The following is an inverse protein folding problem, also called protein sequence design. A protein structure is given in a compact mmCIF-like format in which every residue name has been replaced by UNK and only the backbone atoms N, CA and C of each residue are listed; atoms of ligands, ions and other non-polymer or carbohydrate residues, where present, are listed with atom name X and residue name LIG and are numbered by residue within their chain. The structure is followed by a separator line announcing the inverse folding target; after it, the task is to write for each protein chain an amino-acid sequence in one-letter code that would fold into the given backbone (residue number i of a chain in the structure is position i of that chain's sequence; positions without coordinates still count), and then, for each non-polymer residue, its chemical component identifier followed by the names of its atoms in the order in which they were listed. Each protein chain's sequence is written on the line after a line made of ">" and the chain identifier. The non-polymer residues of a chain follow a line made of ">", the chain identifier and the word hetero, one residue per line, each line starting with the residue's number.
data_IF_920590568049
#
_entry.id   IF_920590568049
#
_cell.length_a   1.000
_cell.length_b   1.000
_cell.length_c   1.000
_cell.angle_alpha   90.00
_cell.angle_beta   90.00
_cell.angle_gamma   90.00
#
_symmetry.space_group_name_H-M   'P 1'
#
loop_
_entity.id
_entity.type
_entity.pdbx_description
1 polymer ?
#
# COMPACT_ATOMS: atom_id res chain seq x y z
N UNK A 1 -8.51 -24.38 -16.90
CA UNK A 1 -8.21 -22.80 -16.91
C UNK A 1 -9.04 -22.20 -15.92
N UNK A 2 -7.76 -21.31 -14.90
CA UNK A 2 -8.39 -20.36 -14.13
C UNK A 2 -7.94 -19.10 -14.65
N UNK A 3 -9.04 -18.64 -15.02
CA UNK A 3 -9.46 -17.10 -15.49
C UNK A 3 -9.03 -16.52 -14.00
N UNK A 4 -7.96 -15.49 -13.97
CA UNK A 4 -7.37 -15.00 -13.16
C UNK A 4 -8.43 -13.71 -12.93
N UNK A 5 -9.01 -13.58 -11.73
CA UNK A 5 -10.35 -12.57 -11.04
C UNK A 5 -9.49 -11.36 -11.17
N UNK A 6 -9.42 -10.59 -12.09
CA UNK A 6 -8.53 -8.99 -11.77
C UNK A 6 -9.92 -8.28 -10.71
N UNK A 7 -8.76 -7.74 -10.24
CA UNK A 7 -9.53 -6.48 -9.03
C UNK A 7 -8.99 -5.52 -9.28
N UNK A 8 -10.13 -4.49 -9.71
CA UNK A 8 -9.81 -3.39 -10.08
C UNK A 8 -9.81 -2.45 -9.06
N UNK A 9 -8.60 -1.13 -7.88
CA UNK A 9 -9.05 -0.55 -6.67
C UNK A 9 -9.58 1.05 -7.83
N UNK A 10 -10.18 1.43 -7.50
CA UNK A 10 -10.22 2.89 -7.19
C UNK A 10 -10.16 4.19 -6.11
N UNK A 11 -9.12 4.45 -6.03
CA UNK A 11 -8.57 5.12 -4.83
C UNK A 11 -9.69 6.58 -5.29
N UNK A 12 -10.20 7.33 -4.02
CA UNK A 12 -11.22 8.48 -3.77
C UNK A 12 -9.78 9.17 -3.94
N UNK A 13 -10.61 10.45 -4.44
CA UNK A 13 -10.19 11.76 -5.11
C UNK A 13 -8.93 12.77 -4.17
N UNK A 14 -9.26 11.92 -2.86
CA UNK A 14 -8.25 12.40 -1.44
C UNK A 14 -7.47 12.02 -1.41
N UNK A 15 -7.14 10.37 -1.86
CA UNK A 15 -6.43 9.39 -1.65
C UNK A 15 -4.93 9.72 -1.98
N UNK A 16 -4.08 9.32 -1.42
CA UNK A 16 -2.52 9.29 -1.66
C UNK A 16 -2.28 8.45 -2.24
N UNK A 17 -1.39 8.03 -3.39
CA UNK A 17 -0.53 6.94 -3.37
C UNK A 17 0.83 7.28 -3.06
N UNK A 18 1.85 6.19 -2.14
CA UNK A 18 2.91 6.31 -2.23
C UNK A 18 3.54 5.16 -3.05
N UNK A 19 4.83 5.29 -3.12
CA UNK A 19 5.27 4.25 -3.85
C UNK A 19 6.74 4.44 -2.83
N UNK A 20 6.88 3.25 -2.07
CA UNK A 20 8.16 2.60 -1.50
C UNK A 20 8.76 1.31 -1.40
N UNK A 21 10.00 0.95 -0.95
CA UNK A 21 10.45 -0.27 -0.71
C UNK A 21 10.52 -0.78 0.41
N UNK A 22 10.97 -1.82 0.52
CA UNK A 22 11.07 -2.87 2.10
C UNK A 22 12.27 -2.92 2.29
N UNK A 23 12.61 -2.08 3.63
CA UNK A 23 14.29 -2.63 4.65
C UNK A 23 14.36 -3.69 4.92
N UNK A 24 16.05 -3.84 5.46
CA UNK A 24 16.52 -5.03 5.72
C UNK A 24 15.50 -5.90 6.71
N UNK A 25 14.94 -5.22 7.67
CA UNK A 25 13.92 -5.50 8.52
C UNK A 25 12.55 -5.75 8.20
N UNK A 26 12.14 -5.24 7.06
CA UNK A 26 10.75 -5.84 6.54
C UNK A 26 9.95 -4.57 6.99
N UNK A 27 10.37 -3.81 6.73
CA UNK A 27 9.92 -1.82 7.09
C UNK A 27 9.66 -1.41 5.80
N UNK A 28 8.50 -0.91 5.69
CA UNK A 28 8.40 0.08 4.37
C UNK A 28 8.54 1.26 4.68
N UNK A 29 9.73 1.87 3.70
CA UNK A 29 10.23 3.14 3.90
C UNK A 29 9.69 4.03 3.15
N UNK A 30 9.10 4.92 3.92
CA UNK A 30 8.71 6.07 3.51
C UNK A 30 9.17 7.70 2.77
N UNK A 31 8.82 8.27 2.25
CA UNK A 31 10.02 9.42 2.28
C UNK A 31 8.95 10.52 2.41
N UNK A 32 7.30 10.24 2.78
CA UNK A 32 6.02 11.20 3.54
C UNK A 32 6.27 10.43 4.80
N UNK A 33 5.87 12.03 6.13
CA UNK A 33 6.21 11.47 7.08
C UNK A 33 4.68 12.23 7.96
N UNK A 34 3.74 12.27 7.12
CA UNK A 34 2.46 12.94 7.88
C UNK A 34 1.32 11.61 7.34
N UNK A 35 1.42 10.80 7.77
CA UNK A 35 -0.07 9.51 7.53
C UNK A 35 -0.46 9.32 9.09
N UNK A 36 -0.14 9.62 10.38
CA UNK A 36 -0.49 8.91 11.51
C UNK A 36 -1.75 8.71 11.73
N UNK A 37 -2.19 7.78 12.01
CA UNK A 37 -3.84 7.46 12.47
C UNK A 37 -4.24 7.00 11.07
N UNK A 38 -3.97 7.42 10.00
CA UNK A 38 -4.31 7.18 8.63
C UNK A 38 -4.59 5.73 8.50
N UNK A 39 -5.53 4.72 7.29
CA UNK A 39 -5.71 3.95 6.81
C UNK A 39 -4.90 3.84 5.53
N UNK A 40 -4.59 2.48 5.48
CA UNK A 40 -4.10 2.34 3.65
C UNK A 40 -4.33 1.03 3.07
N UNK A 41 -4.39 0.87 2.34
CA UNK A 41 -4.15 -0.79 1.40
C UNK A 41 -2.80 -0.35 0.79
N UNK A 42 -2.12 -1.97 1.26
CA UNK A 42 -0.64 -1.66 0.63
C UNK A 42 -1.14 -3.37 -0.45
N UNK A 43 0.09 -3.09 -1.74
CA UNK A 43 -0.02 -4.08 -2.82
C UNK A 43 1.35 -4.07 -2.58
N UNK A 44 1.89 -5.76 -2.51
CA UNK A 44 3.47 -5.83 -3.19
C UNK A 44 3.51 -5.42 -4.99
N UNK A 45 4.12 -5.07 -5.11
CA UNK A 45 4.98 -4.47 -6.26
C UNK A 45 4.36 -3.26 -6.56
N UNK A 46 5.09 -2.47 -7.59
CA UNK A 46 4.56 -0.97 -8.39
C UNK A 46 3.50 -1.54 -9.02
N UNK A 47 2.42 -0.46 -8.86
CA UNK A 47 1.48 -0.05 -9.58
C UNK A 47 1.15 1.05 -9.92
N UNK A 48 0.95 1.61 -11.36
CA UNK A 48 0.41 2.85 -11.67
C UNK A 48 -0.93 3.26 -11.22
N UNK A 49 -1.37 4.79 -10.79
CA UNK A 49 -2.26 5.30 -10.47
C UNK A 49 -3.46 4.59 -11.67
N UNK A 50 -2.98 4.85 -13.10
CA UNK A 50 -4.17 4.38 -14.09
C UNK A 50 -4.82 3.28 -14.15
N UNK A 51 -4.30 1.95 -13.61
CA UNK A 51 -3.87 0.64 -13.56
C UNK A 51 -3.26 -0.17 -12.57
N UNK A 52 -4.59 0.44 -11.55
CA UNK A 52 -4.56 -0.10 -10.22
C UNK A 52 -5.32 -1.69 -9.79
N UNK A 53 -4.70 -2.37 -10.51
CA UNK A 53 -5.62 -3.78 -10.83
C UNK A 53 -4.23 -5.13 -9.92
N UNK A 54 -5.22 -5.85 -9.50
CA UNK A 54 -4.63 -7.00 -8.99
C UNK A 54 -5.30 -7.93 -8.67
N UNK A 55 -4.66 -9.47 -8.99
CA UNK A 55 -5.20 -10.41 -8.84
C UNK A 55 -5.43 -10.95 -7.32
N UNK A 56 -5.71 -12.71 -7.27
CA UNK A 56 -5.42 -13.11 -6.24
C UNK A 56 -4.59 -13.82 -5.69
N UNK A 57 -3.37 -13.67 -6.83
CA UNK A 57 -2.15 -14.40 -6.47
C UNK A 57 -1.16 -13.29 -5.87
N UNK A 58 -1.84 -11.85 -5.50
CA UNK A 58 -1.27 -10.40 -5.55
C UNK A 58 -1.43 -10.34 -4.01
N UNK A 59 0.07 -10.30 -3.08
CA UNK A 59 0.00 -9.88 -1.86
C UNK A 59 -0.71 -8.42 -1.51
N UNK A 60 -1.90 -8.13 -0.96
CA UNK A 60 -2.63 -7.06 -0.51
C UNK A 60 -2.95 -7.42 0.99
N UNK A 61 -2.78 -6.17 1.78
CA UNK A 61 -3.03 -6.07 3.09
C UNK A 61 -3.71 -4.58 3.08
N UNK A 62 -4.64 -4.51 4.41
CA UNK A 62 -5.00 -3.44 4.56
C UNK A 62 -4.50 -3.44 6.24
N UNK A 63 -3.72 -1.68 6.44
CA UNK A 63 -3.17 -1.62 7.20
C UNK A 63 -3.71 -0.23 8.13
N UNK A 64 -3.00 0.16 9.16
CA UNK A 64 -3.27 2.10 9.60
C UNK A 64 -1.71 2.22 9.94
N UNK A 65 -1.39 3.46 9.88
CA UNK A 65 -0.47 3.47 10.45
C UNK A 65 -0.18 3.96 11.60
N UNK A 66 0.80 3.90 12.11
CA UNK A 66 1.03 4.04 13.57
C UNK A 66 1.19 5.64 13.99
N UNK A 67 0.77 5.82 15.64
CA UNK A 67 0.69 7.43 15.86
C UNK A 67 2.03 8.49 15.14
N UNK A 68 3.15 7.98 15.01
CA UNK A 68 4.32 7.92 14.17
C UNK A 68 4.44 8.13 12.35
N UNK A 69 3.28 7.95 12.27
CA UNK A 69 3.08 7.95 10.55
C UNK A 69 4.08 6.75 9.70
N UNK A 70 4.51 5.44 10.52
CA UNK A 70 4.77 4.41 10.20
C UNK A 70 3.91 3.36 10.09
N UNK A 71 4.32 2.35 9.03
CA UNK A 71 3.54 1.26 8.88
C UNK A 71 4.43 -0.03 9.51
N UNK A 72 3.04 -1.11 10.29
CA UNK A 72 3.41 -2.16 11.04
C UNK A 72 5.05 -3.05 9.70
N UNK A 73 5.50 -3.86 9.98
CA UNK A 73 6.22 -4.69 9.25
C UNK A 73 5.69 -5.18 8.26
N UNK A 74 5.99 -5.67 6.89
CA UNK A 74 5.44 -6.65 5.81
C UNK A 74 5.81 -7.67 5.81
N UNK A 75 7.23 -8.30 6.80
CA UNK A 75 7.91 -9.51 6.36
C UNK A 75 9.06 -9.23 6.26
N UNK A 76 10.44 -9.60 6.34
CA UNK A 76 11.83 -9.99 5.55
C UNK A 76 12.00 -10.79 4.37
N UNK A 77 10.44 -11.44 4.26
CA UNK A 77 10.79 -12.29 2.69
C UNK A 77 10.13 -11.00 1.85
N UNK A 78 10.19 -10.39 1.75
CA UNK A 78 9.97 -9.11 1.13
C UNK A 78 10.61 -7.79 1.14
N UNK A 79 11.96 -8.24 1.78
CA UNK A 79 13.26 -7.11 1.33
C UNK A 79 13.79 -7.14 0.05
N UNK A 80 13.50 -5.07 -0.18
CA UNK A 80 14.07 -4.94 -1.60
C UNK A 80 13.06 -5.02 -2.69
N UNK A 81 11.56 -5.08 -2.16
CA UNK A 81 10.47 -5.55 -3.26
C UNK A 81 9.84 -4.01 -2.48
N UNK A 82 9.24 -3.32 -3.96
CA UNK A 82 8.49 -2.06 -4.21
C UNK A 82 7.01 -2.54 -3.35
N UNK A 83 6.04 -1.29 -2.85
CA UNK A 83 5.15 -1.83 -2.50
C UNK A 83 4.28 -0.12 -3.00
N UNK A 84 3.27 -0.69 -3.42
CA UNK A 84 2.01 0.73 -4.06
C UNK A 84 1.24 0.79 -2.58
N UNK A 85 1.59 1.58 -1.81
CA UNK A 85 0.54 2.52 -0.65
C UNK A 85 -0.57 3.20 -0.79
N UNK A 86 -1.47 2.79 -0.89
CA UNK A 86 -2.66 3.57 -1.05
C UNK A 86 -3.48 4.41 0.38
N UNK A 87 -2.84 5.64 0.77
CA UNK A 87 -3.20 6.18 1.74
C UNK A 87 -5.01 6.63 2.04
N UNK A 88 -5.76 6.40 2.91
CA UNK A 88 -7.39 6.70 2.97
C UNK A 88 -7.55 8.05 3.57
N UNK A 89 -7.40 9.03 2.81
CA UNK A 89 -7.71 10.18 3.55
C UNK A 89 -9.41 10.31 3.65
N UNK A 90 -9.43 10.34 4.45
CA UNK A 90 -11.15 10.60 5.12
C UNK A 90 -11.29 11.98 4.79
N UNK A 91 -13.21 11.54 3.94
CA UNK A 91 -13.65 13.30 3.86
C UNK A 91 -13.95 13.88 4.89
N UNK A 92 -14.12 15.18 5.07
CA UNK A 92 -14.40 16.04 5.90
C UNK A 92 -15.66 15.94 5.99
N UNK A 93 -16.42 15.75 7.08
CA UNK A 93 -18.20 15.60 7.51
C UNK A 93 -18.19 17.39 7.27
#
# INVERSE_FOLDING_TARGET
>A
MIIPCVMSLKPGKKDIIEYCTVDKRGYPVFRRVNFAGLQATVIVGHRDLDNLSFNSEDKVFICQFGPQGHLSSVGKDLEGQELTVIVHIPEEN
#
